data_IF_279522440442
#
_entry.id   IF_279522440442
#
_cell.length_a   1.000
_cell.length_b   1.000
_cell.length_c   1.000
_cell.angle_alpha   90.00
_cell.angle_beta   90.00
_cell.angle_gamma   90.00
#
_symmetry.space_group_name_H-M   'P 1'
#
loop_
_entity.id
_entity.type
_entity.pdbx_description
1 polymer ?
#
# COMPACT_ATOMS: atom_id res chain seq x y z
N UNK A 1 -11.55 -5.40 -31.14
CA UNK A 1 -11.30 -6.33 -29.91
C UNK A 1 -9.99 -6.84 -29.09
N UNK A 2 -9.21 -7.63 -29.99
CA UNK A 2 -7.82 -8.05 -29.73
C UNK A 2 -6.91 -6.26 -29.24
N UNK A 3 -7.12 -5.27 -29.88
CA UNK A 3 -5.85 -4.79 -29.60
C UNK A 3 -6.65 -3.88 -28.32
N UNK A 4 -7.46 -3.92 -27.68
CA UNK A 4 -8.01 -3.54 -26.32
C UNK A 4 -7.62 -4.60 -25.15
N UNK A 5 -7.43 -6.05 -25.55
CA UNK A 5 -7.46 -7.06 -24.86
C UNK A 5 -5.79 -6.88 -24.48
N UNK A 6 -4.95 -6.45 -25.50
CA UNK A 6 -3.55 -6.53 -25.46
C UNK A 6 -3.64 -5.32 -24.13
N UNK A 7 -3.78 -3.66 -24.76
CA UNK A 7 -3.49 -2.70 -23.88
C UNK A 7 -3.63 -3.11 -22.63
N UNK A 8 -4.61 -4.16 -22.28
CA UNK A 8 -5.72 -4.09 -20.85
C UNK A 8 -4.19 -5.34 -20.30
N UNK A 9 -4.00 -6.34 -20.69
CA UNK A 9 -2.73 -7.30 -20.68
C UNK A 9 -1.51 -6.56 -20.24
N UNK A 10 -0.93 -5.52 -21.11
CA UNK A 10 -0.06 -4.95 -20.81
C UNK A 10 -0.01 -3.67 -19.61
N UNK A 11 -0.98 -3.41 -19.06
CA UNK A 11 -1.08 -2.64 -17.91
C UNK A 11 -1.43 -3.59 -16.84
N UNK A 12 -1.86 -4.56 -16.62
CA UNK A 12 -1.88 -5.29 -15.61
C UNK A 12 -0.64 -6.31 -15.40
N UNK A 13 0.17 -6.11 -16.56
CA UNK A 13 1.56 -6.87 -16.54
C UNK A 13 2.67 -5.46 -15.58
N UNK A 14 2.38 -4.36 -16.04
CA UNK A 14 3.08 -3.47 -15.57
C UNK A 14 2.88 -2.97 -14.21
N UNK A 15 1.71 -2.85 -13.56
CA UNK A 15 0.86 -2.36 -12.39
C UNK A 15 1.64 -3.72 -11.87
N UNK A 16 1.41 -4.96 -12.09
CA UNK A 16 1.72 -6.64 -11.13
C UNK A 16 3.11 -6.71 -11.02
N UNK A 17 4.16 -6.08 -11.87
CA UNK A 17 5.46 -5.86 -11.71
C UNK A 17 6.41 -4.65 -10.87
N UNK A 18 4.98 -3.55 -10.88
CA UNK A 18 5.43 -2.55 -10.08
C UNK A 18 5.11 -3.17 -8.51
N UNK A 19 4.52 -4.00 -8.36
CA UNK A 19 3.80 -4.45 -6.53
C UNK A 19 4.59 -5.52 -6.75
N UNK A 20 5.08 -6.56 -7.66
CA UNK A 20 6.07 -7.39 -7.00
C UNK A 20 7.43 -7.03 -7.06
N UNK A 21 7.76 -5.54 -7.50
CA UNK A 21 8.96 -5.12 -7.31
C UNK A 21 8.84 -4.34 -5.64
N UNK A 22 8.18 -3.65 -5.69
CA UNK A 22 8.12 -2.76 -4.17
C UNK A 22 7.81 -3.46 -2.97
N UNK A 23 6.82 -5.30 -3.37
CA UNK A 23 7.43 -6.18 -2.17
C UNK A 23 8.31 -6.79 -2.24
N UNK A 24 9.21 -7.20 -2.97
CA UNK A 24 10.33 -7.63 -2.99
C UNK A 24 11.72 -6.41 -2.00
N UNK A 25 11.54 -5.21 -2.37
CA UNK A 25 12.13 -4.02 -2.20
C UNK A 25 11.93 -4.02 -0.75
N UNK A 26 10.89 -4.06 -0.16
CA UNK A 26 10.52 -4.24 1.70
C UNK A 26 10.93 -5.33 1.74
N UNK A 27 10.67 -6.58 1.22
CA UNK A 27 11.67 -8.27 2.09
C UNK A 27 12.50 -7.71 2.10
N UNK A 28 13.82 -7.47 0.86
CA UNK A 28 14.61 -7.26 1.30
C UNK A 28 15.50 -6.07 2.67
N UNK A 29 15.34 -4.77 2.17
CA UNK A 29 15.06 -3.94 3.24
C UNK A 29 14.53 -4.48 4.62
N UNK A 30 13.53 -5.58 4.90
CA UNK A 30 13.42 -5.94 6.06
C UNK A 30 14.78 -6.84 6.58
N UNK A 31 14.89 -7.87 5.76
CA UNK A 31 15.80 -8.55 5.98
C UNK A 31 17.24 -8.33 5.90
N UNK A 32 17.70 -7.15 5.46
CA UNK A 32 18.89 -6.27 5.60
C UNK A 32 18.87 -5.66 7.12
N UNK A 33 18.03 -5.02 7.53
CA UNK A 33 18.06 -4.38 8.76
C UNK A 33 17.64 -5.08 10.08
N UNK A 34 16.62 -6.32 10.08
CA UNK A 34 16.62 -7.59 10.79
C UNK A 34 17.59 -8.70 10.72
N UNK A 35 18.60 -8.83 11.51
CA UNK A 35 19.47 -9.59 11.18
C UNK A 35 19.31 -10.98 11.23
N UNK A 36 18.11 -12.02 12.20
CA UNK A 36 17.88 -12.89 12.22
C UNK A 36 16.23 -13.17 12.27
N UNK A 37 15.44 -13.49 10.75
CA UNK A 37 14.53 -14.40 10.51
C UNK A 37 14.29 -15.62 10.33
N UNK A 38 13.62 -16.39 10.38
CA UNK A 38 13.35 -17.60 9.84
C UNK A 38 13.59 -18.24 8.59
N UNK A 39 14.14 -19.53 8.38
CA UNK A 39 14.26 -20.05 7.00
C UNK A 39 13.53 -19.19 5.51
N UNK A 40 13.91 -18.82 4.63
CA UNK A 40 13.20 -17.68 4.09
C UNK A 40 11.91 -18.16 3.31
N UNK A 41 11.37 -19.51 3.63
CA UNK A 41 10.26 -19.81 2.43
C UNK A 41 9.16 -19.13 2.58
N UNK A 42 8.61 -19.39 4.06
CA UNK A 42 6.99 -18.89 4.14
C UNK A 42 6.75 -17.91 4.47
N UNK A 43 7.82 -16.78 4.50
CA UNK A 43 7.28 -15.13 4.23
C UNK A 43 7.38 -14.98 2.86
N UNK A 44 8.16 -15.07 2.27
CA UNK A 44 8.21 -14.77 0.87
C UNK A 44 7.15 -15.50 0.28
N UNK A 45 6.69 -16.88 0.56
CA UNK A 45 5.83 -17.01 -0.49
C UNK A 45 4.39 -16.46 0.05
N UNK A 46 4.10 -15.93 1.46
CA UNK A 46 3.01 -14.82 1.86
C UNK A 46 2.87 -13.85 0.99
N UNK A 47 4.21 -13.28 1.16
CA UNK A 47 4.85 -11.72 0.27
C UNK A 47 4.36 -12.00 -1.12
N UNK A 48 4.88 -13.10 -1.83
CA UNK A 48 4.44 -13.29 -3.52
C UNK A 48 2.93 -13.58 -3.60
N UNK A 49 1.80 -14.09 -2.80
CA UNK A 49 0.91 -14.14 -2.46
C UNK A 49 -0.34 -12.48 -2.16
N UNK A 50 0.83 -11.96 -1.21
CA UNK A 50 0.12 -10.89 -1.37
C UNK A 50 0.74 -9.90 -2.15
N UNK A 51 1.24 -9.91 -2.94
CA UNK A 51 1.71 -8.78 -3.71
C UNK A 51 1.15 -9.08 -5.53
N UNK A 52 0.35 -10.34 -5.46
CA UNK A 52 -0.89 -10.39 -7.08
C UNK A 52 -2.45 -10.42 -6.04
N UNK A 53 -2.24 -10.26 -5.10
CA UNK A 53 -3.45 -10.58 -4.16
C UNK A 53 -4.93 -9.17 -4.80
N UNK A 54 -4.22 -8.14 -4.80
CA UNK A 54 -4.85 -6.67 -5.12
C UNK A 54 -5.43 -6.65 -6.86
N UNK A 55 -4.33 -7.02 -7.08
CA UNK A 55 -4.67 -7.06 -9.18
C UNK A 55 -5.89 -8.37 -9.06
N UNK A 56 -5.64 -9.21 -8.86
CA UNK A 56 -6.41 -10.43 -8.23
C UNK A 56 -8.03 -10.10 -8.11
N UNK A 57 -7.72 -9.32 -7.44
CA UNK A 57 -9.30 -9.00 -6.44
C UNK A 57 -10.02 -7.94 -7.34
N UNK A 58 -9.00 -6.92 -7.67
CA UNK A 58 -9.84 -5.79 -8.52
C UNK A 58 -10.12 -6.71 -9.83
N UNK A 59 -9.61 -7.73 -10.66
CA UNK A 59 -10.03 -7.49 -11.85
C UNK A 59 -11.36 -8.81 -11.35
N UNK A 60 -11.38 -9.41 -10.24
CA UNK A 60 -12.68 -10.49 -10.02
C UNK A 60 -13.80 -9.40 -9.45
N UNK A 61 -13.49 -7.99 -8.68
CA UNK A 61 -14.17 -6.75 -8.45
C UNK A 61 -15.14 -6.29 -9.36
N UNK A 62 -14.73 -6.36 -10.99
CA UNK A 62 -15.10 -5.72 -12.12
C UNK A 62 -15.91 -6.92 -12.89
N UNK A 63 -15.84 -8.27 -12.74
CA UNK A 63 -16.05 -8.94 -13.37
C UNK A 63 -17.97 -9.56 -12.24
N UNK A 64 -18.01 -9.71 -10.70
CA UNK A 64 -18.37 -10.42 -10.13
C UNK A 64 -18.80 -9.31 -8.70
N UNK A 65 -20.54 -9.04 -8.38
CA UNK A 65 -20.57 -8.14 -7.19
C UNK A 65 -21.09 -9.02 -5.98
N UNK A 66 -21.15 -10.50 -5.67
CA UNK A 66 -21.26 -11.11 -5.09
C UNK A 66 -20.04 -11.07 -3.44
N UNK A 67 -21.08 -11.22 -2.50
CA UNK A 67 -20.41 -10.64 -1.24
C UNK A 67 -18.68 -11.10 -0.85
N UNK A 68 -18.83 -12.49 -0.64
CA UNK A 68 -17.31 -13.05 -1.30
C UNK A 68 -15.72 -12.69 -2.09
N UNK A 69 -16.35 -11.58 -2.84
CA UNK A 69 -15.55 -10.59 -4.16
C UNK A 69 -15.32 -9.60 -3.55
N UNK A 70 -16.12 -8.71 -2.58
CA UNK A 70 -16.16 -7.91 -2.49
C UNK A 70 -15.36 -7.74 -0.99
N UNK A 71 -15.43 -9.02 -0.01
CA UNK A 71 -15.12 -8.83 0.86
C UNK A 71 -13.27 -9.29 0.87
N UNK A 72 -12.87 -10.14 -0.44
CA UNK A 72 -11.70 -9.89 -1.12
C UNK A 72 -10.63 -8.81 -1.25
N UNK A 73 -11.77 -7.86 -2.05
CA UNK A 73 -11.28 -7.03 -2.51
C UNK A 73 -11.06 -5.78 -1.38
N UNK A 74 -11.62 -5.85 0.04
CA UNK A 74 -11.49 -4.80 0.88
C UNK A 74 -10.18 -5.00 1.88
N UNK A 75 -10.06 -6.86 1.96
CA UNK A 75 -8.89 -7.01 2.68
C UNK A 75 -7.77 -6.98 1.65
N UNK A 76 -7.37 -6.90 0.38
CA UNK A 76 -6.72 -6.76 -0.52
C UNK A 76 -6.19 -5.64 -0.81
N UNK A 77 -7.42 -4.30 -0.91
CA UNK A 77 -7.34 -3.35 -0.52
C UNK A 77 -6.54 -2.55 0.75
N UNK A 78 -7.09 -3.36 1.26
CA UNK A 78 -6.40 -2.89 2.84
C UNK A 78 -4.81 -3.54 2.74
N UNK A 79 -4.99 -4.60 2.75
CA UNK A 79 -3.10 -4.94 2.66
C UNK A 79 -2.42 -3.95 1.68
N UNK A 80 -2.93 -3.54 0.26
CA UNK A 80 -2.06 -2.41 -0.26
C UNK A 80 -1.72 -1.28 0.66
N UNK A 81 -2.97 -1.04 1.44
CA UNK A 81 -2.58 0.68 2.05
C UNK A 81 -1.65 -0.05 3.41
N UNK A 82 -1.80 -0.82 3.64
CA UNK A 82 -0.43 -1.05 4.86
C UNK A 82 0.36 -1.26 3.99
N UNK A 83 0.60 -1.77 3.26
CA UNK A 83 1.73 -1.77 2.42
C UNK A 83 2.40 -0.70 2.01
N UNK A 84 1.86 0.11 1.15
CA UNK A 84 2.17 1.37 1.34
C UNK A 84 3.07 2.38 2.33
N UNK A 85 2.67 2.05 3.80
CA UNK A 85 3.46 2.49 5.13
C UNK A 85 4.70 1.96 5.01
N UNK A 86 4.85 0.23 4.74
CA UNK A 86 5.61 -0.39 5.12
C UNK A 86 6.63 0.17 4.00
N UNK A 87 6.52 0.65 2.63
CA UNK A 87 7.23 1.15 1.36
C UNK A 87 7.99 2.01 1.65
N UNK A 88 7.31 3.13 1.95
CA UNK A 88 7.71 4.42 2.95
C UNK A 88 8.47 4.14 3.98
N UNK A 89 8.33 3.07 4.99
CA UNK A 89 9.14 3.04 5.77
C UNK A 89 10.72 2.67 5.85
N UNK A 90 10.41 1.68 4.24
CA UNK A 90 11.80 0.99 3.72
C UNK A 90 12.67 1.84 3.27
N UNK A 91 11.98 2.59 2.57
CA UNK A 91 12.75 3.92 1.56
C UNK A 91 13.54 4.92 2.86
N UNK A 92 12.59 5.14 4.32
CA UNK A 92 13.01 6.33 4.89
C UNK A 92 14.27 5.29 6.15
N UNK A 93 14.01 3.77 5.91
CA UNK A 93 14.84 3.21 6.70
C UNK A 93 16.33 3.47 6.39
N UNK A 94 16.67 3.31 4.43
CA UNK A 94 17.58 3.95 4.00
C UNK A 94 18.71 5.34 4.04
N UNK A 95 17.30 6.29 4.05
CA UNK A 95 18.04 7.52 4.84
C UNK A 95 18.48 7.59 5.98
N UNK A 96 17.78 6.83 6.33
CA UNK A 96 18.54 7.33 8.20
C UNK A 96 19.49 6.47 8.17
N UNK A 97 20.08 5.23 7.94
CA UNK A 97 20.65 4.60 7.68
C UNK A 97 22.25 5.14 6.71
N UNK A 98 22.20 5.51 5.55
CA UNK A 98 23.00 6.31 4.87
C UNK A 98 22.91 7.55 5.35
N UNK A 99 22.13 8.33 6.18
CA UNK A 99 22.54 9.80 6.90
C UNK A 99 23.52 9.18 7.87
N UNK A 100 23.26 8.22 8.86
CA UNK A 100 24.15 8.02 10.01
C UNK A 100 25.46 7.41 9.81
N UNK A 101 26.17 7.05 8.78
CA UNK A 101 26.79 6.79 8.16
C UNK A 101 27.90 8.15 7.57
N UNK A 102 27.10 8.87 6.96
CA UNK A 102 28.04 10.40 6.40
C UNK A 102 28.34 10.85 7.95
N UNK A 103 27.47 10.71 8.78
CA UNK A 103 27.27 11.76 10.45
C UNK A 103 28.63 11.00 10.96
N UNK A 104 29.13 9.79 10.29
CA UNK A 104 29.90 9.26 11.82
C UNK A 104 29.24 8.55 12.48
N UNK A 105 27.68 8.37 12.76
CA UNK A 105 26.93 7.64 14.12
C UNK A 105 26.68 6.21 13.61
N UNK A 106 27.06 5.35 14.45
CA UNK A 106 26.47 4.10 14.42
C UNK A 106 25.42 3.74 14.59
N UNK A 107 24.01 4.10 13.69
CA UNK A 107 22.95 3.09 14.83
C UNK A 107 22.57 1.60 14.68
N UNK A 108 22.05 1.52 15.47
CA UNK A 108 21.68 -0.63 15.27
C UNK A 108 20.55 -0.46 14.59
N UNK A 109 21.14 -1.06 13.09
CA UNK A 109 20.04 -1.71 11.81
C UNK A 109 18.53 -1.98 12.76
N UNK A 110 18.67 -2.90 13.54
CA UNK A 110 17.27 -3.21 13.84
C UNK A 110 16.60 -2.11 14.52
N UNK A 111 17.48 -1.40 15.48
CA UNK A 111 16.16 0.02 15.88
C UNK A 111 15.91 0.68 15.01
N UNK A 112 16.59 0.93 13.95
CA UNK A 112 15.72 2.04 12.67
C UNK A 112 14.69 1.07 12.15
N UNK A 113 14.56 -0.31 11.72
CA UNK A 113 14.13 -0.96 11.58
C UNK A 113 12.57 -1.18 11.98
N UNK A 114 12.77 -1.36 13.76
CA UNK A 114 11.49 -1.41 14.50
C UNK A 114 10.89 -0.04 14.62
N UNK A 115 11.28 1.02 14.58
CA UNK A 115 10.83 2.60 14.99
C UNK A 115 10.05 2.46 13.52
N UNK A 116 10.61 2.64 12.69
CA UNK A 116 10.07 2.95 11.19
C UNK A 116 9.05 1.92 11.26
N UNK A 117 9.03 0.60 10.99
CA UNK A 117 8.08 -0.39 10.48
C UNK A 117 7.12 -0.48 11.63
N UNK A 118 7.72 -0.09 12.83
CA UNK A 118 6.43 0.08 13.78
C UNK A 118 5.38 1.14 13.83
N UNK A 119 6.32 2.59 13.45
CA UNK A 119 5.50 3.55 13.00
C UNK A 119 4.15 3.68 11.45
N UNK A 120 4.94 2.63 11.05
CA UNK A 120 3.84 2.56 9.78
C UNK A 120 2.98 1.52 9.84
N UNK A 121 3.15 0.56 11.18
CA UNK A 121 2.41 -0.31 11.16
C UNK A 121 1.12 0.70 12.18
N UNK A 122 1.53 1.76 13.28
CA UNK A 122 0.47 2.53 14.02
C UNK A 122 -0.49 3.70 12.91
N UNK A 123 -0.01 4.16 11.68
CA UNK A 123 -0.01 4.74 10.72
C UNK A 123 -0.65 3.71 9.93
N UNK A 124 -0.58 2.89 9.11
CA UNK A 124 -1.77 2.55 8.86
C UNK A 124 -3.00 2.15 9.51
N UNK A 125 -2.91 1.50 10.91
CA UNK A 125 -4.17 0.99 11.85
C UNK A 125 -5.01 2.40 11.90
N UNK A 126 -4.21 3.90 12.28
CA UNK A 126 -4.66 4.84 12.09
C UNK A 126 -5.34 5.59 10.41
N UNK A 127 -5.09 5.15 9.73
CA UNK A 127 -4.91 5.32 8.30
C UNK A 127 -6.39 4.70 8.15
N UNK A 128 -6.58 3.10 8.46
CA UNK A 128 -7.97 2.53 8.79
C UNK A 128 -9.18 2.77 9.39
N UNK A 129 -9.05 3.47 9.99
CA UNK A 129 -9.72 3.97 10.92
C UNK A 129 -10.41 5.20 10.52
N UNK A 130 -9.12 6.47 10.34
CA UNK A 130 -9.80 7.34 9.66
C UNK A 130 -10.15 7.19 8.04
N UNK A 131 -10.04 6.67 7.77
CA UNK A 131 -10.74 6.00 6.41
C UNK A 131 -12.09 5.47 6.29
N UNK A 132 -12.77 4.81 7.46
CA UNK A 132 -14.07 5.11 7.81
C UNK A 132 -14.83 6.12 8.43
N UNK A 133 -14.19 7.19 8.65
CA UNK A 133 -14.98 8.63 8.85
C UNK A 133 -14.79 9.33 7.83
N UNK A 134 -15.99 9.34 7.30
CA UNK A 134 -16.68 9.92 5.88
C UNK A 134 -17.41 11.87 6.51
N UNK A 135 -16.54 12.81 6.73
CA UNK A 135 -16.77 13.53 6.72
C UNK A 135 -17.61 14.68 5.57
N UNK A 136 -19.03 14.75 5.72
CA UNK A 136 -20.09 15.47 4.95
C UNK A 136 -20.13 16.72 5.21
N UNK A 137 -19.12 17.89 4.72
CA UNK A 137 -19.60 18.97 4.77
C UNK A 137 -20.57 19.84 3.80
N UNK A 138 -22.04 20.35 4.22
CA UNK A 138 -22.60 20.94 3.79
C UNK A 138 -22.71 22.33 3.87
N UNK A 139 -21.96 22.88 2.42
CA UNK A 139 -21.71 24.14 2.68
C UNK A 139 -22.49 24.84 1.68
N UNK A 140 -23.62 25.94 2.57
CA UNK A 140 -24.61 26.94 1.93
C UNK A 140 -23.96 28.06 1.09
N UNK A 141 -23.85 28.10 -0.18
CA UNK A 141 -23.82 28.91 -1.15
C UNK A 141 -24.43 29.69 -1.45
N UNK A 142 -24.21 31.22 -0.99
CA UNK A 142 -24.91 31.99 -2.00
C UNK A 142 -24.76 32.35 -3.12
N UNK A 143 -25.57 32.00 -4.20
CA UNK A 143 -25.68 32.16 -5.41
C UNK A 143 -25.76 33.39 -5.90
N UNK A 144 -25.54 34.90 -5.87
CA UNK A 144 -26.17 36.13 -6.28
C UNK A 144 -26.42 35.70 -8.04
N UNK A 145 -27.66 36.19 -8.06
CA UNK A 145 -28.52 36.31 -9.34
C UNK A 145 -28.91 35.08 -10.07
N UNK A 146 -29.59 34.16 -8.83
CA UNK A 146 -30.22 32.96 -9.04
C UNK A 146 -31.79 33.46 -9.98
N UNK A 147 -31.87 33.09 -10.95
CA UNK A 147 -33.49 33.07 -11.68
C UNK A 147 -34.61 32.48 -10.74
N UNK A 148 -35.61 33.43 -10.97
CA UNK A 148 -36.89 33.28 -10.29
C UNK A 148 -37.54 31.80 -9.84
N UNK A 149 -37.42 31.32 -10.65
CA UNK A 149 -37.70 29.51 -10.36
C UNK A 149 -36.73 28.64 -10.09
N UNK A 150 -35.92 29.27 -9.41
CA UNK A 150 -34.23 28.85 -9.17
C UNK A 150 -34.25 29.27 -7.31
N UNK A 151 -34.72 30.35 -7.19
CA UNK A 151 -34.78 30.60 -5.61
C UNK A 151 -35.47 29.43 -5.04
#
# INVERSE_FOLDING_TARGET
TSNIRVRIGGFVAAIQSILFLAHWFVYQTWTFFRVDLDPPSITQAVLALLSVSFVAASLLAFRYSNFFVRLFYRIAATWLGFFNFFFVAAGMSWFVYLGSRVLGVTLGRPIVANLLFGAAVIAGLYGLVNARRIWVKRITVKLPNMPSTWR
#
